data_IF_231394521317
#
_entry.id   IF_231394521317
#
_cell.length_a   1.000
_cell.length_b   1.000
_cell.length_c   1.000
_cell.angle_alpha   90.00
_cell.angle_beta   90.00
_cell.angle_gamma   90.00
#
_symmetry.space_group_name_H-M   'P 1'
#
loop_
_entity.id
_entity.type
_entity.pdbx_description
1 polymer ?
#
# COMPACT_ATOMS: atom_id res chain seq x y z
N UNK A 1 5.87 -30.47 -14.32
CA UNK A 1 6.96 -30.34 -12.98
C UNK A 1 5.71 -30.36 -11.80
N UNK A 2 5.57 -31.73 -11.20
CA UNK A 2 4.84 -31.83 -10.06
C UNK A 2 5.69 -31.11 -8.93
N UNK A 3 5.00 -30.12 -8.37
CA UNK A 3 4.90 -29.70 -6.83
C UNK A 3 4.89 -31.18 -5.78
N UNK A 4 6.18 -31.20 -5.34
CA UNK A 4 6.11 -32.02 -4.54
C UNK A 4 5.31 -31.50 -2.93
N UNK A 5 4.60 -31.97 -2.23
CA UNK A 5 3.89 -31.64 -1.01
C UNK A 5 5.03 -31.60 -0.01
N UNK A 6 5.79 -30.50 0.52
CA UNK A 6 6.19 -30.95 1.57
C UNK A 6 6.11 -31.45 2.92
N UNK A 7 6.93 -32.35 3.23
CA UNK A 7 6.87 -32.60 4.55
C UNK A 7 5.96 -32.43 5.68
N UNK A 8 5.58 -32.94 6.50
CA UNK A 8 5.07 -32.15 7.75
C UNK A 8 5.99 -31.13 8.27
N UNK A 9 5.22 -30.04 8.59
CA UNK A 9 5.80 -28.55 9.38
C UNK A 9 5.98 -29.13 10.63
N UNK A 10 7.07 -28.02 11.09
CA UNK A 10 7.21 -28.16 12.65
C UNK A 10 6.30 -28.10 13.61
N UNK A 11 6.98 -28.65 14.49
CA UNK A 11 5.78 -28.45 15.92
C UNK A 11 4.69 -27.35 15.92
N UNK A 12 3.19 -28.04 16.64
CA UNK A 12 2.03 -27.03 16.06
C UNK A 12 2.23 -26.02 16.72
N UNK A 13 2.18 -24.46 16.53
CA UNK A 13 2.65 -22.98 17.02
C UNK A 13 1.23 -22.78 17.44
N UNK A 14 0.80 -22.88 18.47
CA UNK A 14 -0.18 -22.69 19.66
C UNK A 14 -0.76 -20.61 19.37
N UNK A 15 -1.01 -20.34 18.86
CA UNK A 15 -1.37 -18.81 18.88
C UNK A 15 -2.63 -18.83 19.61
N UNK A 16 -2.41 -17.92 21.25
CA UNK A 16 -3.67 -17.28 21.65
C UNK A 16 -3.41 -16.16 21.29
N UNK A 17 -4.87 -15.27 21.09
CA UNK A 17 -5.06 -13.91 20.95
C UNK A 17 -6.13 -13.74 21.74
N UNK A 18 -5.77 -12.81 22.56
CA UNK A 18 -7.12 -12.51 24.38
C UNK A 18 -7.11 -11.43 23.39
N UNK A 19 -8.21 -10.81 22.93
CA UNK A 19 -9.01 -9.84 22.34
C UNK A 19 -10.07 -9.29 23.98
N UNK A 20 -10.00 -8.19 23.99
CA UNK A 20 -10.95 -7.13 24.68
C UNK A 20 -11.27 -6.08 24.70
N UNK A 21 -12.83 -5.98 24.67
CA UNK A 21 -14.05 -4.64 24.45
C UNK A 21 -13.32 -3.82 25.22
N UNK A 22 -13.17 -2.23 24.76
CA UNK A 22 -13.01 -1.08 25.66
C UNK A 22 -13.27 -1.49 27.02
N UNK A 23 -14.37 -1.38 27.33
CA UNK A 23 -14.85 -1.16 28.67
C UNK A 23 -14.67 -2.26 29.60
N UNK A 24 -13.93 -3.41 29.46
CA UNK A 24 -13.90 -4.43 29.73
C UNK A 24 -11.65 -4.47 30.13
N UNK A 25 -11.59 -3.65 29.41
CA UNK A 25 -9.95 -3.55 29.09
C UNK A 25 -9.51 -2.43 30.29
N UNK A 26 -10.80 -1.38 30.02
CA UNK A 26 -10.73 -0.45 31.58
C UNK A 26 -11.21 -0.32 32.26
N UNK A 27 -12.20 -1.88 32.91
CA UNK A 27 -12.54 -2.12 34.00
C UNK A 27 -11.57 -2.90 34.59
N UNK A 28 -10.83 -4.04 33.79
CA UNK A 28 -10.11 -4.82 34.29
C UNK A 28 -8.41 -4.72 34.54
N UNK A 29 -7.56 -3.10 33.88
CA UNK A 29 -6.70 -2.90 33.95
C UNK A 29 -6.79 -1.05 33.79
N UNK A 30 -7.58 -0.87 34.77
CA UNK A 30 -7.64 1.14 34.79
C UNK A 30 -7.01 1.58 33.33
N UNK A 31 -7.16 2.69 33.47
CA UNK A 31 -5.85 3.73 32.69
C UNK A 31 -4.57 2.89 33.46
N UNK A 32 -4.41 1.94 32.49
CA UNK A 32 -2.89 1.49 32.05
C UNK A 32 -2.49 2.72 31.25
N UNK A 33 -1.75 3.95 32.35
CA UNK A 33 -0.97 4.74 32.09
C UNK A 33 -0.05 4.04 30.50
N UNK A 34 -0.43 4.28 29.54
CA UNK A 34 0.16 3.59 28.20
C UNK A 34 1.47 3.59 28.82
N UNK A 35 2.31 2.73 29.07
CA UNK A 35 4.01 2.57 29.52
C UNK A 35 4.20 3.62 28.45
N UNK A 36 4.79 4.61 28.52
CA UNK A 36 5.25 5.26 27.44
C UNK A 36 6.69 4.49 27.46
N UNK A 37 6.83 3.80 26.84
CA UNK A 37 8.56 3.41 26.28
C UNK A 37 8.95 4.38 26.14
N UNK A 38 10.09 4.76 26.88
CA UNK A 38 11.01 6.06 26.59
C UNK A 38 12.10 5.94 25.61
N UNK A 39 11.80 6.82 24.39
CA UNK A 39 12.33 6.11 22.92
C UNK A 39 13.64 6.11 23.42
N UNK A 40 14.25 5.00 23.05
CA UNK A 40 15.96 4.82 23.29
C UNK A 40 16.34 5.90 22.37
N UNK A 41 17.75 6.22 22.63
CA UNK A 41 18.67 7.27 22.16
C UNK A 41 18.69 7.02 20.43
N UNK A 42 18.47 5.85 20.29
CA UNK A 42 18.61 5.21 18.49
C UNK A 42 17.04 5.69 17.97
N UNK A 43 16.02 5.94 18.37
CA UNK A 43 14.98 6.67 18.02
C UNK A 43 15.01 8.07 17.31
N UNK A 44 15.01 8.42 18.66
CA UNK A 44 15.52 9.98 18.34
C UNK A 44 16.94 10.28 17.90
N UNK A 45 18.23 10.01 17.25
CA UNK A 45 18.73 9.81 16.66
C UNK A 45 18.22 9.78 15.02
N UNK A 46 17.26 8.78 14.82
CA UNK A 46 16.71 8.18 13.75
C UNK A 46 15.73 9.84 13.73
N UNK A 47 14.82 10.04 14.47
CA UNK A 47 13.87 10.80 14.13
C UNK A 47 15.01 12.49 13.94
N UNK A 48 16.00 13.00 14.39
CA UNK A 48 16.21 13.68 14.16
C UNK A 48 17.36 13.76 12.71
N UNK A 49 17.66 12.74 11.97
CA UNK A 49 18.31 12.79 10.82
C UNK A 49 17.01 12.42 9.61
N UNK A 50 15.89 12.04 10.22
CA UNK A 50 14.67 12.54 9.39
C UNK A 50 14.19 14.02 9.36
N UNK A 51 14.79 14.49 9.76
CA UNK A 51 13.92 16.57 10.43
C UNK A 51 14.71 17.02 9.48
N UNK A 52 16.18 16.64 9.05
CA UNK A 52 16.89 17.50 8.02
C UNK A 52 16.60 16.99 6.91
N UNK A 53 16.25 15.64 6.65
CA UNK A 53 16.31 15.21 5.04
C UNK A 53 14.21 16.34 4.53
N UNK A 54 14.61 15.83 3.06
CA UNK A 54 13.13 15.72 2.30
C UNK A 54 11.99 15.17 3.23
N UNK A 55 10.97 15.00 3.72
CA UNK A 55 10.00 14.44 3.83
C UNK A 55 8.70 14.32 2.81
N UNK A 56 8.34 13.18 2.55
CA UNK A 56 6.85 13.47 1.70
C UNK A 56 5.71 12.41 2.73
N UNK A 57 5.02 12.81 2.18
CA UNK A 57 3.34 11.81 2.31
C UNK A 57 3.16 10.53 1.68
N UNK A 58 2.91 9.48 1.95
CA UNK A 58 2.04 8.25 1.12
C UNK A 58 0.97 8.78 0.03
N UNK A 59 0.15 9.85 0.61
CA UNK A 59 -0.48 10.40 -0.63
C UNK A 59 0.19 11.47 -1.96
N UNK A 60 1.23 11.80 -1.59
CA UNK A 60 2.38 12.00 -2.75
C UNK A 60 2.94 11.10 -3.28
N UNK A 61 3.30 9.93 -2.69
CA UNK A 61 3.13 8.56 -3.73
C UNK A 61 3.05 8.19 -4.04
N UNK A 62 1.62 8.11 -3.78
CA UNK A 62 0.20 7.48 -4.82
C UNK A 62 -0.06 8.19 -5.83
N UNK A 63 0.04 9.82 -5.41
CA UNK A 63 -0.23 10.78 -7.04
C UNK A 63 1.01 10.53 -8.42
N UNK A 64 2.19 10.47 -7.32
CA UNK A 64 3.68 10.37 -8.28
C UNK A 64 2.78 8.88 -9.66
N UNK A 65 3.17 7.91 -8.49
CA UNK A 65 2.55 6.43 -9.22
C UNK A 65 1.25 6.42 -10.00
N UNK A 66 0.15 7.03 -9.86
CA UNK A 66 -0.59 7.69 -10.86
C UNK A 66 -0.63 8.45 -11.56
N UNK A 67 0.21 9.18 -11.75
CA UNK A 67 0.39 10.32 -12.22
C UNK A 67 0.67 10.15 -13.92
N UNK A 68 0.28 11.07 -14.78
CA UNK A 68 0.15 10.41 -16.12
C UNK A 68 1.38 11.10 -16.78
N UNK A 69 2.25 10.27 -17.29
CA UNK A 69 3.38 10.16 -18.24
C UNK A 69 3.15 10.33 -19.75
N UNK A 70 4.43 11.23 -20.21
CA UNK A 70 4.51 11.12 -21.83
C UNK A 70 5.48 10.22 -21.79
N UNK A 71 5.17 9.34 -22.81
CA UNK A 71 5.85 8.52 -23.47
C UNK A 71 7.57 8.86 -24.42
N UNK A 72 8.39 8.54 -23.83
CA UNK A 72 9.80 8.51 -24.57
C UNK A 72 9.79 8.23 -25.83
N UNK A 73 10.05 8.86 -26.67
CA UNK A 73 10.29 8.95 -28.62
C UNK A 73 10.39 7.41 -28.72
N UNK A 74 11.50 6.54 -27.89
CA UNK A 74 11.55 5.20 -27.90
C UNK A 74 10.86 4.36 -27.41
N UNK A 75 9.79 4.57 -26.66
CA UNK A 75 8.42 4.03 -26.15
C UNK A 75 7.22 4.83 -26.53
N UNK A 76 7.24 5.28 -28.02
CA UNK A 76 6.23 5.55 -28.50
C UNK A 76 4.94 4.04 -29.08
N UNK A 77 3.99 4.61 -28.65
CA UNK A 77 2.87 3.34 -29.16
C UNK A 77 2.36 4.01 -30.37
N UNK A 78 2.20 2.43 -31.29
CA UNK A 78 1.70 2.04 -32.52
C UNK A 78 0.38 2.54 -32.32
N UNK A 79 0.02 3.28 -33.20
CA UNK A 79 -1.88 3.42 -32.74
C UNK A 79 -2.52 2.26 -34.07
N UNK A 80 -3.29 1.59 -33.37
CA UNK A 80 -3.62 0.86 -34.34
C UNK A 80 -4.51 1.27 -35.44
N UNK A 81 -5.04 2.54 -35.61
CA UNK A 81 -5.69 3.20 -36.84
C UNK A 81 -4.58 3.81 -37.65
N UNK A 82 -4.07 4.44 -37.30
CA UNK A 82 -3.19 5.53 -38.03
C UNK A 82 -1.69 4.03 -38.56
N UNK A 83 -1.57 2.98 -37.48
CA UNK A 83 -0.13 2.37 -38.28
C UNK A 83 1.01 3.32 -38.24
N UNK A 84 0.63 4.19 -37.23
CA UNK A 84 2.50 5.14 -37.22
C UNK A 84 2.67 5.03 -35.96
N UNK A 85 3.54 5.55 -35.25
CA UNK A 85 4.01 5.59 -34.09
C UNK A 85 3.67 7.01 -33.17
N UNK A 86 2.90 7.29 -32.40
CA UNK A 86 2.89 8.41 -32.01
C UNK A 86 3.52 8.07 -30.03
N UNK A 87 3.76 9.78 -29.71
CA UNK A 87 4.30 10.10 -28.79
C UNK A 87 3.01 10.17 -27.78
N UNK A 88 2.50 8.71 -26.83
CA UNK A 88 0.88 9.21 -26.42
C UNK A 88 1.30 9.60 -24.70
N UNK A 89 0.09 9.51 -24.18
CA UNK A 89 0.53 9.67 -22.47
C UNK A 89 0.01 8.08 -22.21
N UNK A 90 0.41 7.57 -20.82
CA UNK A 90 0.12 6.91 -20.15
C UNK A 90 0.55 6.73 -18.59
N UNK A 91 -1.51 6.58 -18.42
CA UNK A 91 -1.95 6.78 -16.66
C UNK A 91 -2.12 5.79 -16.29
N UNK A 92 -1.17 5.28 -14.60
CA UNK A 92 -2.07 4.20 -14.18
C UNK A 92 -2.75 3.83 -12.83
N UNK A 93 -3.29 3.65 -12.90
CA UNK A 93 -4.69 3.79 -12.12
C UNK A 93 -5.41 2.60 -11.02
N UNK A 94 -5.49 2.44 -10.07
CA UNK A 94 -6.11 1.49 -9.03
C UNK A 94 -7.84 1.10 -9.70
N UNK A 95 -7.87 -0.28 -10.25
CA UNK A 95 -9.24 -0.52 -10.57
C UNK A 95 -10.13 -1.03 -9.05
N UNK A 96 -9.61 -1.86 -8.63
CA UNK A 96 -10.20 -2.49 -7.44
C UNK A 96 -8.87 -2.49 -6.38
N UNK A 97 -9.56 -2.14 -5.42
CA UNK A 97 -8.87 -2.83 -3.62
C UNK A 97 -8.51 -3.83 -3.25
N UNK A 98 -8.17 -4.59 -2.87
CA UNK A 98 -8.04 -5.92 -2.13
C UNK A 98 -8.22 -5.77 -0.37
N UNK A 99 -8.50 -6.90 -0.06
CA UNK A 99 -8.69 -6.41 1.38
C UNK A 99 -7.85 -6.47 2.55
N UNK A 100 -6.81 -6.60 2.01
CA UNK A 100 -5.29 -6.76 2.58
C UNK A 100 -4.10 -5.64 1.49
N UNK A 101 -4.39 -4.73 1.68
CA UNK A 101 -3.48 -3.39 0.70
C UNK A 101 -1.75 -4.01 1.41
N UNK A 102 -1.10 -4.41 0.27
CA UNK A 102 0.42 -4.52 0.54
C UNK A 102 0.95 -2.95 -0.03
N UNK A 103 1.66 -2.24 0.38
CA UNK A 103 2.33 -1.33 -0.27
C UNK A 103 3.43 -1.21 0.04
N UNK A 104 4.21 -1.06 -1.45
CA UNK A 104 6.27 -1.04 -1.35
C UNK A 104 6.62 0.00 -1.62
N UNK A 105 7.45 0.88 -0.64
CA UNK A 105 7.89 1.97 -0.67
C UNK A 105 9.51 1.62 -1.83
N UNK A 106 9.54 2.26 -2.92
CA UNK A 106 10.75 1.93 -3.88
C UNK A 106 12.01 2.75 -3.27
N UNK A 107 12.14 2.10 -2.39
CA UNK A 107 13.66 2.75 -1.72
C UNK A 107 15.03 2.11 -2.18
N UNK A 108 15.23 1.34 -3.25
CA UNK A 108 16.38 1.14 -3.60
C UNK A 108 16.59 1.50 -5.35
N UNK A 109 17.57 2.10 -5.47
CA UNK A 109 17.77 2.66 -7.05
C UNK A 109 19.11 2.24 -7.42
N UNK A 110 19.25 1.82 -8.35
CA UNK A 110 20.73 1.96 -9.16
C UNK A 110 21.07 2.42 -10.24
N UNK A 111 21.72 3.35 -10.22
CA UNK A 111 21.79 3.97 -11.47
C UNK A 111 23.74 4.21 -11.81
N UNK A 112 23.72 3.40 -13.09
CA UNK A 112 24.99 2.76 -13.92
C UNK A 112 25.41 2.28 -12.71
N UNK A 113 26.79 2.51 -11.82
CA UNK A 113 27.39 1.45 -11.17
C UNK A 113 27.07 2.15 -9.48
N UNK A 114 26.37 2.90 -9.37
CA UNK A 114 26.11 3.68 -7.68
C UNK A 114 24.61 2.91 -7.72
N UNK A 115 24.52 2.90 -6.10
CA UNK A 115 23.27 1.79 -5.49
C UNK A 115 22.90 2.52 -4.48
N UNK A 116 21.77 3.41 -4.59
CA UNK A 116 21.05 4.08 -3.57
C UNK A 116 20.03 3.45 -2.40
N UNK A 117 19.72 3.84 -1.32
CA UNK A 117 18.84 3.57 -0.72
C UNK A 117 18.18 5.26 -0.27
N UNK A 118 17.15 5.29 -0.71
CA UNK A 118 16.34 6.30 -0.23
C UNK A 118 15.91 6.40 1.32
N UNK A 119 16.33 7.03 2.07
CA UNK A 119 16.24 7.36 3.36
C UNK A 119 14.91 8.45 3.77
N UNK A 120 14.38 9.01 2.87
CA UNK A 120 13.49 10.27 3.07
C UNK A 120 12.03 9.67 3.61
N UNK A 121 11.46 10.42 4.41
CA UNK A 121 10.46 10.33 5.40
C UNK A 121 9.56 9.80 4.53
N UNK A 122 8.47 8.82 4.79
CA UNK A 122 6.94 8.97 3.97
C UNK A 122 6.37 8.71 5.20
N UNK A 123 5.45 10.00 5.48
CA UNK A 123 4.50 9.89 6.41
C UNK A 123 3.20 8.81 5.98
N UNK A 124 2.59 8.46 7.11
CA UNK A 124 1.16 7.16 6.70
C UNK A 124 0.70 7.20 7.72
N UNK A 125 -0.70 7.29 7.69
CA UNK A 125 -1.07 7.00 8.80
C UNK A 125 -0.98 6.00 9.50
N UNK A 126 -1.51 5.56 10.83
CA UNK A 126 -1.80 4.14 11.34
C UNK A 126 -3.04 3.27 11.17
N UNK A 127 -4.00 4.67 11.30
CA UNK A 127 -5.94 4.30 11.12
C UNK A 127 -6.39 4.83 10.11
N UNK A 128 -7.22 4.51 8.96
CA UNK A 128 -8.07 5.49 7.84
C UNK A 128 -7.60 6.19 7.35
N UNK A 129 -6.29 4.95 6.34
CA UNK A 129 -5.59 5.61 5.23
C UNK A 129 -6.83 5.44 4.05
N UNK A 130 -7.15 6.40 3.78
CA UNK A 130 -8.53 6.76 2.63
C UNK A 130 -7.87 6.60 0.95
N UNK A 131 -8.17 5.07 0.75
CA UNK A 131 -7.89 5.06 -0.74
C UNK A 131 -8.46 5.67 -2.03
N UNK A 132 -9.76 6.09 -1.60
CA UNK A 132 -10.70 6.62 -2.24
C UNK A 132 -10.47 7.35 -3.54
N UNK A 133 -9.66 8.03 -2.80
CA UNK A 133 -8.97 9.35 -4.42
C UNK A 133 -7.73 8.85 -5.47
N UNK A 134 -7.82 7.14 -5.09
CA UNK A 134 -6.44 7.03 -5.97
C UNK A 134 -7.20 5.42 -6.57
N UNK A 135 -8.42 5.45 -6.50
CA UNK A 135 -9.12 4.47 -7.08
C UNK A 135 -10.15 5.13 -8.64
N UNK A 136 -9.42 4.55 -9.70
CA UNK A 136 -10.28 4.82 -10.89
C UNK A 136 -11.80 4.86 -10.75
N UNK A 137 -12.12 5.98 -11.21
CA UNK A 137 -13.62 6.20 -10.87
C UNK A 137 -14.43 5.62 -11.84
N UNK A 138 -15.63 4.65 -11.64
CA UNK A 138 -16.22 3.93 -12.32
C UNK A 138 -17.16 5.22 -12.65
N UNK A 139 -16.83 5.63 -14.30
CA UNK A 139 -17.18 6.40 -14.78
C UNK A 139 -19.04 6.21 -14.27
N UNK A 140 -19.45 7.05 -13.92
CA UNK A 140 -20.95 7.71 -14.25
C UNK A 140 -21.30 8.44 -15.34
N UNK A 141 -21.15 7.83 -16.36
CA UNK A 141 -21.24 8.51 -17.21
C UNK A 141 -22.96 9.07 -17.61
N UNK A 142 -23.41 10.35 -17.53
CA UNK A 142 -24.36 11.36 -17.29
C UNK A 142 -25.15 9.97 -18.32
N UNK A 143 -26.10 9.44 -17.56
CA UNK A 143 -27.72 9.12 -18.45
C UNK A 143 -27.43 7.95 -19.25
N UNK A 144 -27.20 6.58 -18.83
CA UNK A 144 -27.48 5.59 -19.22
C UNK A 144 -27.67 4.17 -18.70
N UNK A 145 -28.86 4.21 -18.12
CA UNK A 145 -28.89 2.84 -17.74
C UNK A 145 -28.81 1.84 -18.60
N UNK A 146 -27.51 0.73 -18.49
CA UNK A 146 -27.17 -0.56 -18.91
C UNK A 146 -27.85 -1.96 -18.33
N UNK A 147 -28.36 -2.26 -19.14
CA UNK A 147 -29.20 -3.85 -19.05
C UNK A 147 -27.91 -4.69 -18.83
N UNK A 148 -28.66 -5.64 -17.36
CA UNK A 148 -28.00 -7.00 -17.49
C UNK A 148 -26.47 -7.54 -18.18
N UNK A 149 -25.45 -8.12 -16.88
CA UNK A 149 -25.42 -9.40 -17.64
C UNK A 149 -24.31 -9.65 -18.25
N UNK A 150 -23.51 -9.46 -17.80
CA UNK A 150 -21.59 -10.75 -18.27
C UNK A 150 -20.49 -10.43 -17.23
N UNK A 151 -20.84 -11.23 -16.16
CA UNK A 151 -19.66 -12.06 -15.59
C UNK A 151 -19.66 -12.69 -14.24
N UNK A 152 -19.73 -13.96 -14.59
CA UNK A 152 -20.12 -14.87 -13.26
C UNK A 152 -19.20 -14.98 -12.07
N UNK A 153 -18.76 -14.46 -11.99
CA UNK A 153 -16.92 -14.26 -10.50
C UNK A 153 -17.10 -13.21 -9.34
N UNK A 154 -18.43 -12.11 -9.81
CA UNK A 154 -17.84 -11.20 -9.13
C UNK A 154 -19.23 -10.68 -8.85
N UNK A 155 -19.59 -11.63 -7.62
CA UNK A 155 -20.38 -10.51 -6.32
C UNK A 155 -20.36 -11.79 -4.99
N UNK A 156 -19.52 -10.70 -4.50
CA UNK A 156 -19.64 -11.52 -2.81
C UNK A 156 -21.17 -11.00 -2.77
N UNK A 157 -22.32 -11.84 -2.23
CA UNK A 157 -23.93 -11.68 -1.88
C UNK A 157 -23.73 -10.52 -1.48
N UNK A 158 -24.48 -9.90 -1.77
CA UNK A 158 -25.46 -8.54 -1.77
C UNK A 158 -24.50 -7.38 -0.41
N UNK A 159 -24.13 -6.29 -0.79
CA UNK A 159 -23.78 -5.21 -0.22
C UNK A 159 -25.13 -4.07 -0.21
N UNK A 160 -26.08 -4.17 0.87
CA UNK A 160 -27.15 -2.83 0.20
C UNK A 160 -26.45 -1.68 -0.46
N UNK A 161 -27.53 -1.35 -0.75
CA UNK A 161 -26.81 0.37 -1.32
C UNK A 161 -26.43 1.49 -0.47
N UNK A 162 -26.86 0.85 0.77
CA UNK A 162 -25.83 1.80 1.92
C UNK A 162 -24.49 1.62 2.18
N UNK A 163 -23.27 0.83 1.16
CA UNK A 163 -22.27 0.10 1.36
C UNK A 163 -21.82 1.27 0.73
N UNK A 164 -21.52 2.43 1.52
CA UNK A 164 -19.99 2.63 0.81
C UNK A 164 -18.73 2.02 1.32
N UNK A 165 -18.34 1.89 -0.14
CA UNK A 165 -17.17 0.93 -0.11
C UNK A 165 -16.12 2.29 0.83
N UNK A 166 -16.10 1.11 1.95
CA UNK A 166 -14.64 1.89 2.86
C UNK A 166 -13.52 1.39 2.13
N UNK A 167 -12.88 2.64 1.75
CA UNK A 167 -11.93 2.59 0.80
C UNK A 167 -10.98 2.99 1.88
N UNK A 168 -10.94 2.54 3.33
CA UNK A 168 -10.07 3.09 4.78
C UNK A 168 -9.69 1.77 5.41
N UNK A 169 -8.62 1.83 5.42
CA UNK A 169 -7.35 0.98 5.83
C UNK A 169 -6.54 1.44 6.78
N UNK A 170 -6.50 0.44 8.44
CA UNK A 170 -6.00 0.48 9.10
C UNK A 170 -4.46 -0.11 9.08
N UNK A 171 -3.41 0.72 9.57
CA UNK A 171 -1.89 -0.12 9.62
C UNK A 171 -2.21 -1.39 10.04
N UNK A 172 -1.63 -2.93 9.75
CA UNK A 172 -1.39 -4.07 10.56
C UNK A 172 0.17 -4.30 10.46
N UNK A 173 1.20 -3.68 9.83
CA UNK A 173 2.11 -4.37 10.02
C UNK A 173 3.46 -3.47 9.06
N UNK A 174 4.32 -3.28 8.89
CA UNK A 174 5.58 -2.42 8.90
C UNK A 174 6.57 -3.19 8.58
N UNK A 175 7.13 -3.89 7.23
CA UNK A 175 8.30 -4.28 7.05
C UNK A 175 9.84 -3.23 7.34
N UNK A 176 10.43 -3.36 8.12
CA UNK A 176 11.48 -2.21 7.95
C UNK A 176 13.20 -2.75 7.51
N UNK A 177 13.59 -2.11 6.84
CA UNK A 177 14.57 -2.49 6.18
C UNK A 177 15.65 -1.14 6.75
N UNK A 178 17.12 -1.49 7.54
CA UNK A 178 17.90 -0.68 8.16
C UNK A 178 19.55 -1.09 7.36
N UNK A 179 20.51 -0.52 7.10
CA UNK A 179 21.40 -0.38 6.14
C UNK A 179 21.48 -0.26 4.97
N UNK A 180 22.40 -0.53 4.17
CA UNK A 180 22.48 -0.39 2.92
C UNK A 180 21.67 -1.18 1.28
N UNK A 181 22.39 -1.30 0.41
CA UNK A 181 21.73 -2.37 -0.89
C UNK A 181 22.91 -3.65 -0.73
N UNK A 182 24.01 -3.18 -0.27
CA UNK A 182 24.81 -3.95 0.04
C UNK A 182 24.86 -4.87 1.45
N UNK A 183 24.07 -4.34 1.84
CA UNK A 183 24.23 -5.07 3.16
C UNK A 183 23.00 -4.56 4.52
N UNK A 184 22.21 -5.33 5.16
CA UNK A 184 21.36 -4.87 5.42
C UNK A 184 20.39 -5.50 6.42
N UNK A 185 19.45 -5.65 7.24
CA UNK A 185 18.31 -5.92 8.05
C UNK A 185 16.76 -5.46 8.07
N UNK A 186 16.32 -6.25 8.21
CA UNK A 186 15.08 -6.41 8.31
C UNK A 186 13.75 -6.98 9.26
N UNK A 187 13.28 -5.95 9.94
CA UNK A 187 12.59 -6.17 11.18
C UNK A 187 10.92 -6.21 10.20
#
# INVERSE_FOLDING_TARGET
>A
RALQLGGPGGPPHVKLTVEWDAGTKERLFGSIQEEVVQDAESVRLQQQAHQQQHSCTLDECFQLYTKEEQLAPDDAWRCPHCKVLQQGTVKLSLWTLPDILIIHLKRFRQVAERRHKLTTLVQFPLRGLDMAPHVAQRGQAPGKQAPGHWAPWKAPLCLPESCQLDYLYDLYAVCNHHGSMQGGHYT
#
